data_IF_440917605414
#
_entry.id   IF_440917605414
#
_cell.length_a   1.000
_cell.length_b   1.000
_cell.length_c   1.000
_cell.angle_alpha   90.00
_cell.angle_beta   90.00
_cell.angle_gamma   90.00
#
_symmetry.space_group_name_H-M   'P 1'
#
loop_
_entity.id
_entity.type
_entity.pdbx_description
1 polymer ?
#
# COMPACT_ATOMS: atom_id res chain seq x y z
N UNK A 1 14.71 2.82 10.97
CA UNK A 1 15.19 1.96 10.11
C UNK A 1 15.95 2.64 9.36
N UNK A 2 16.96 1.33 8.78
CA UNK A 2 18.23 2.14 8.08
C UNK A 2 18.01 0.75 6.96
N UNK A 3 18.24 1.61 5.39
CA UNK A 3 18.17 1.00 4.02
C UNK A 3 19.68 1.53 3.25
N UNK A 4 19.52 0.93 2.04
CA UNK A 4 20.56 1.20 1.05
C UNK A 4 19.72 2.08 0.06
N UNK A 5 20.09 3.29 -0.62
CA UNK A 5 19.88 3.60 -1.35
C UNK A 5 20.93 4.42 -1.91
N UNK A 6 21.00 5.00 -3.17
CA UNK A 6 21.47 5.58 -4.41
C UNK A 6 20.95 7.08 -4.18
N UNK A 7 22.05 7.88 -4.58
CA UNK A 7 21.67 9.90 -4.57
C UNK A 7 20.35 9.93 -5.46
N UNK A 8 20.42 9.15 -6.50
CA UNK A 8 19.12 9.38 -6.96
C UNK A 8 17.72 8.88 -6.58
N UNK A 9 17.74 7.88 -5.99
CA UNK A 9 16.69 7.48 -5.10
C UNK A 9 16.37 8.15 -3.79
N UNK A 10 17.48 9.18 -3.28
CA UNK A 10 17.68 9.75 -2.20
C UNK A 10 16.50 11.11 -2.50
N UNK A 11 17.16 11.46 -3.94
CA UNK A 11 16.93 12.76 -4.31
C UNK A 11 15.12 12.59 -4.94
N UNK A 12 14.81 11.75 -5.45
CA UNK A 12 12.98 10.91 -5.60
C UNK A 12 12.43 10.91 -4.35
N UNK A 13 12.82 10.51 -3.45
CA UNK A 13 12.40 9.58 -2.36
C UNK A 13 12.13 11.53 -1.24
N UNK A 14 12.73 12.56 -1.69
CA UNK A 14 12.99 14.11 -0.80
C UNK A 14 11.96 14.82 -1.68
N UNK A 15 11.41 14.30 -3.14
CA UNK A 15 10.70 15.05 -4.03
C UNK A 15 9.16 14.54 -3.82
N UNK A 16 9.00 12.93 -3.73
CA UNK A 16 8.15 12.39 -3.67
C UNK A 16 6.86 12.85 -1.80
N UNK A 17 8.30 12.90 -1.36
CA UNK A 17 7.62 13.53 0.31
C UNK A 17 7.08 14.91 0.09
N UNK A 18 8.13 15.86 -0.21
CA UNK A 18 7.46 17.48 -0.48
C UNK A 18 6.35 17.31 -1.42
N UNK A 19 6.13 16.46 -2.92
CA UNK A 19 4.36 16.78 -2.83
C UNK A 19 3.53 16.36 -2.36
N UNK A 20 3.93 15.04 -1.42
CA UNK A 20 2.77 14.23 -0.61
C UNK A 20 2.68 15.79 0.67
N UNK A 21 3.29 16.61 0.40
CA UNK A 21 3.10 17.61 1.40
C UNK A 21 3.60 17.28 2.91
N UNK A 22 5.08 16.95 2.89
CA UNK A 22 6.27 16.62 4.25
C UNK A 22 7.11 18.04 3.77
N UNK A 23 7.05 18.72 4.52
CA UNK A 23 8.30 19.73 3.74
C UNK A 23 9.39 19.80 4.79
N UNK A 24 10.31 20.03 3.74
CA UNK A 24 11.74 19.93 4.34
C UNK A 24 11.72 21.64 5.03
N UNK A 25 12.65 21.09 6.60
CA UNK A 25 12.36 22.07 7.69
C UNK A 25 13.89 22.42 7.50
N UNK A 26 14.97 21.34 7.27
CA UNK A 26 16.47 21.89 7.78
C UNK A 26 16.87 20.23 6.94
N UNK A 27 18.49 20.92 6.64
CA UNK A 27 19.29 20.23 6.20
C UNK A 27 21.10 20.49 7.02
N UNK A 28 21.32 19.82 7.63
CA UNK A 28 22.17 19.41 8.37
C UNK A 28 23.12 18.68 7.80
N UNK A 29 24.41 19.32 7.56
CA UNK A 29 26.07 18.03 7.39
C UNK A 29 25.99 17.35 9.05
N UNK A 30 26.03 16.24 8.61
CA UNK A 30 26.87 14.77 9.43
C UNK A 30 27.94 14.28 9.10
N UNK A 31 28.23 13.69 9.97
CA UNK A 31 29.65 12.94 9.68
C UNK A 31 29.59 12.07 8.50
N UNK A 32 30.34 12.25 7.72
CA UNK A 32 30.07 10.74 6.24
C UNK A 32 28.38 11.32 5.36
N UNK A 33 27.93 12.78 5.20
CA UNK A 33 26.32 12.62 4.98
C UNK A 33 25.96 14.30 5.16
N UNK A 34 24.45 13.83 5.10
CA UNK A 34 23.96 14.87 5.48
C UNK A 34 22.45 14.79 6.01
N UNK A 35 21.64 15.10 6.57
CA UNK A 35 20.48 15.05 7.46
C UNK A 35 19.54 16.23 7.04
N UNK A 36 18.16 15.17 6.30
CA UNK A 36 16.99 16.39 6.57
C UNK A 36 15.74 15.98 7.30
N UNK A 37 15.49 16.86 7.71
CA UNK A 37 14.13 17.06 8.76
C UNK A 37 13.31 17.46 8.39
N UNK A 38 12.33 16.41 8.15
CA UNK A 38 11.32 16.64 7.25
C UNK A 38 9.24 17.58 8.60
N UNK A 39 8.60 18.36 8.28
CA UNK A 39 7.75 18.19 9.13
C UNK A 39 6.10 17.93 8.36
N UNK A 40 5.24 16.84 8.39
CA UNK A 40 4.49 16.07 8.09
C UNK A 40 3.37 17.28 8.19
N UNK A 41 1.80 17.52 7.35
CA UNK A 41 0.51 17.78 8.06
C UNK A 41 0.05 17.53 8.88
N UNK A 42 0.26 16.78 9.88
CA UNK A 42 0.16 16.32 10.79
C UNK A 42 0.51 16.43 12.24
N UNK A 43 1.22 17.46 11.63
CA UNK A 43 2.50 17.91 12.79
C UNK A 43 3.56 16.69 13.19
N UNK A 44 3.75 15.79 12.26
CA UNK A 44 4.63 14.62 12.46
C UNK A 44 6.06 15.12 12.34
N UNK A 45 7.06 14.07 12.34
CA UNK A 45 8.42 14.53 11.96
C UNK A 45 8.92 13.20 11.71
N UNK A 46 9.75 14.00 10.67
CA UNK A 46 10.84 12.53 9.91
C UNK A 46 12.17 13.14 9.70
N UNK A 47 13.18 12.65 10.29
CA UNK A 47 14.50 12.51 9.53
C UNK A 47 14.95 11.43 9.09
N UNK A 48 15.63 11.77 7.91
CA UNK A 48 16.41 11.37 7.35
C UNK A 48 17.72 11.71 7.05
N UNK A 49 18.58 10.68 7.23
CA UNK A 49 20.04 10.79 7.31
C UNK A 49 20.64 9.80 5.94
N UNK A 50 21.22 10.59 5.48
CA UNK A 50 22.07 9.96 3.96
C UNK A 50 23.07 9.97 4.49
N UNK A 51 24.03 8.80 4.14
CA UNK A 51 24.93 8.73 4.55
C UNK A 51 25.84 8.44 3.33
N UNK A 52 27.38 8.88 2.87
CA UNK A 52 28.33 8.59 1.65
C UNK A 52 28.53 7.24 1.32
N UNK A 53 27.82 6.42 2.51
CA UNK A 53 28.10 4.79 2.02
C UNK A 53 26.61 4.10 1.21
N UNK A 54 25.58 5.34 0.86
CA UNK A 54 24.24 4.56 0.57
C UNK A 54 23.47 4.36 1.60
N UNK A 55 24.15 4.63 2.61
CA UNK A 55 22.76 3.86 3.58
C UNK A 55 22.21 4.88 3.88
N UNK A 56 21.00 4.92 4.48
CA UNK A 56 19.77 5.93 4.91
C UNK A 56 19.36 5.71 5.90
N UNK A 57 19.10 6.47 6.56
CA UNK A 57 18.42 6.13 8.25
C UNK A 57 17.37 6.85 8.78
N UNK A 58 16.19 6.69 8.62
CA UNK A 58 15.02 6.92 9.10
C UNK A 58 14.74 7.24 10.49
N UNK A 59 14.43 8.36 10.61
CA UNK A 59 14.32 8.56 12.12
C UNK A 59 13.12 9.33 12.65
N UNK A 60 12.83 9.42 13.99
CA UNK A 60 11.26 10.74 14.22
C UNK A 60 10.15 10.24 14.63
N UNK A 61 9.26 11.16 14.39
CA UNK A 61 7.75 10.39 15.40
C UNK A 61 6.82 10.17 14.16
N UNK A 62 7.11 8.86 14.12
CA UNK A 62 5.72 8.17 12.61
C UNK A 62 4.55 8.34 12.86
N UNK A 63 3.65 9.05 11.79
CA UNK A 63 2.38 9.22 11.88
C UNK A 63 2.56 8.50 9.93
N UNK A 64 1.79 10.38 9.47
CA UNK A 64 1.78 9.61 8.13
C UNK A 64 2.77 9.75 7.51
N UNK A 65 3.87 10.60 7.64
CA UNK A 65 5.19 10.39 6.99
C UNK A 65 5.81 9.22 6.68
N UNK A 66 5.72 8.46 7.53
CA UNK A 66 6.08 6.65 7.85
C UNK A 66 5.53 5.91 6.71
N UNK A 67 3.98 6.29 6.47
CA UNK A 67 3.46 5.28 5.46
C UNK A 67 3.89 5.68 4.19
N UNK A 68 4.34 7.10 3.79
CA UNK A 68 4.93 7.67 2.33
C UNK A 68 6.14 6.87 2.05
N UNK A 69 7.26 6.73 3.48
CA UNK A 69 8.70 6.29 3.32
C UNK A 69 7.93 4.76 3.14
N UNK A 70 7.13 4.09 3.91
CA UNK A 70 6.93 2.71 3.12
C UNK A 70 6.62 2.72 1.77
N UNK A 71 5.63 3.86 0.90
CA UNK A 71 5.06 3.39 0.08
C UNK A 71 6.38 3.67 -1.16
N UNK A 72 7.43 4.68 -0.95
CA UNK A 72 8.76 5.09 -1.95
C UNK A 72 9.00 3.35 -1.68
N UNK A 73 9.60 2.67 -0.45
CA UNK A 73 10.21 1.55 -0.25
C UNK A 73 9.57 0.49 -0.91
N UNK A 74 8.80 0.58 -1.00
CA UNK A 74 7.97 -1.30 -1.75
C UNK A 74 8.46 -1.42 -3.16
N UNK A 75 8.66 0.34 -3.80
CA UNK A 75 8.75 0.45 -5.25
C UNK A 75 10.25 0.24 -5.57
N UNK A 76 11.64 0.55 -4.81
CA UNK A 76 13.28 0.24 -4.74
C UNK A 76 13.24 -0.66 -4.13
N UNK A 77 12.51 -1.73 -3.18
CA UNK A 77 13.29 -2.56 -2.91
C UNK A 77 13.19 -4.16 -3.16
N UNK A 78 13.79 -5.11 -2.80
CA UNK A 78 12.85 -6.47 -3.15
C UNK A 78 12.24 -6.74 -2.37
N UNK A 79 11.31 -7.93 -2.46
CA UNK A 79 10.25 -8.38 -1.79
C UNK A 79 10.89 -8.88 -0.33
N UNK A 80 11.69 -9.76 -0.69
CA UNK A 80 12.60 -9.95 1.19
C UNK A 80 13.02 -8.88 1.79
N UNK A 81 13.33 -7.60 1.17
CA UNK A 81 14.34 -6.82 1.88
C UNK A 81 12.66 -6.00 2.37
N UNK A 82 12.19 -5.77 2.05
CA UNK A 82 10.63 -5.39 2.66
C UNK A 82 10.48 -5.66 4.09
N UNK A 83 10.02 -7.07 3.42
CA UNK A 83 9.56 -8.00 4.64
C UNK A 83 10.37 -8.09 6.00
N UNK A 84 11.83 -8.32 5.65
CA UNK A 84 13.10 -8.22 6.42
C UNK A 84 13.16 -6.85 7.74
N UNK A 85 12.73 -5.58 6.59
CA UNK A 85 12.74 -4.35 7.20
C UNK A 85 11.75 -3.90 8.40
N UNK A 86 10.47 -4.40 7.66
CA UNK A 86 9.42 -4.00 8.42
C UNK A 86 8.86 -4.95 9.56
N UNK A 87 9.65 -6.20 9.63
CA UNK A 87 9.52 -6.96 10.74
C UNK A 87 10.21 -6.64 11.74
N UNK A 88 11.72 -6.16 11.71
CA UNK A 88 12.43 -5.55 11.95
C UNK A 88 12.08 -4.19 12.69
N UNK A 89 11.57 -3.59 11.88
CA UNK A 89 11.18 -1.85 12.14
C UNK A 89 9.82 -1.75 13.46
N UNK A 90 9.20 -2.79 13.50
CA UNK A 90 7.69 -2.78 13.99
C UNK A 90 7.63 -4.14 14.93
N UNK A 91 8.84 -4.87 15.02
CA UNK A 91 9.12 -6.38 16.21
C UNK A 91 8.04 -7.13 16.21
N UNK A 92 7.53 -6.92 14.55
CA UNK A 92 6.64 -8.34 14.59
C UNK A 92 7.10 -9.04 14.91
N UNK A 93 6.43 -10.26 15.55
CA UNK A 93 7.09 -11.94 15.98
C UNK A 93 6.42 -12.95 15.16
N UNK A 94 7.24 -12.50 14.26
CA UNK A 94 7.37 -13.61 12.99
C UNK A 94 8.79 -13.13 12.28
N UNK A 95 8.59 -14.43 11.35
CA UNK A 95 10.03 -14.73 10.08
C UNK A 95 9.16 -14.35 8.78
N UNK A 96 10.29 -13.84 8.17
CA UNK A 96 10.00 -13.68 6.61
C UNK A 96 8.80 -14.91 5.82
N UNK A 97 9.63 -16.20 6.64
CA UNK A 97 9.47 -17.68 6.19
C UNK A 97 7.80 -17.40 6.49
N UNK A 98 7.44 -17.47 7.79
CA UNK A 98 6.11 -17.47 8.25
C UNK A 98 5.31 -16.94 7.68
N UNK A 99 5.45 -15.66 7.03
CA UNK A 99 5.04 -14.64 6.45
C UNK A 99 4.75 -15.19 4.52
N UNK A 100 5.53 -15.82 4.07
CA UNK A 100 5.69 -16.12 2.60
C UNK A 100 4.54 -17.20 3.08
N UNK A 101 4.76 -18.21 3.70
CA UNK A 101 4.21 -19.44 3.39
C UNK A 101 2.82 -18.75 4.03
N UNK A 102 2.23 -18.34 4.96
CA UNK A 102 1.24 -17.69 5.14
C UNK A 102 0.33 -17.01 4.22
N UNK A 103 1.12 -16.08 3.19
CA UNK A 103 0.41 -15.64 1.59
C UNK A 103 0.29 -17.17 0.97
N UNK A 104 0.92 -17.87 0.65
CA UNK A 104 0.63 -18.89 -0.19
C UNK A 104 -0.44 -19.81 0.31
N UNK A 105 -0.74 -20.42 1.67
CA UNK A 105 -1.58 -20.74 2.22
C UNK A 105 -3.39 -19.99 2.21
N UNK A 106 -3.07 -18.53 2.22
CA UNK A 106 -4.16 -18.03 2.26
C UNK A 106 -4.31 -17.40 0.30
N UNK A 107 -3.87 -17.63 -0.24
CA UNK A 107 -3.80 -17.45 -2.00
C UNK A 107 -3.12 -19.03 -2.98
N UNK A 108 -3.98 -19.83 -1.93
CA UNK A 108 -3.41 -21.01 -2.88
C UNK A 108 -3.37 -21.04 -4.74
N UNK A 109 -4.56 -20.21 -4.99
CA UNK A 109 -4.82 -20.51 -6.65
C UNK A 109 -4.16 -18.58 -7.66
N UNK A 110 -4.51 -18.05 -6.57
CA UNK A 110 -3.93 -16.59 -6.79
C UNK A 110 -2.25 -16.03 -7.02
N UNK A 111 -1.54 -16.90 -6.02
CA UNK A 111 0.12 -16.33 -5.38
C UNK A 111 0.56 -16.16 -6.77
N UNK A 112 0.35 -17.68 -7.50
CA UNK A 112 1.38 -17.78 -8.49
C UNK A 112 1.56 -16.70 -10.04
N UNK A 113 0.09 -16.55 -9.79
CA UNK A 113 -0.25 -15.46 -10.85
C UNK A 113 -0.51 -14.02 -10.35
N UNK A 114 -0.02 -13.48 -9.81
CA UNK A 114 0.24 -12.20 -9.20
C UNK A 114 1.44 -11.36 -9.04
N UNK A 115 1.67 -10.30 -9.48
CA UNK A 115 2.71 -9.81 -9.83
C UNK A 115 3.74 -9.48 -8.57
N UNK A 116 4.61 -9.55 -8.77
CA UNK A 116 5.63 -9.52 -7.65
C UNK A 116 5.04 -8.10 -6.72
N UNK A 117 5.17 -7.30 -7.03
CA UNK A 117 4.60 -5.74 -6.22
C UNK A 117 3.02 -5.99 -5.56
N UNK A 118 2.26 -7.14 -6.15
CA UNK A 118 0.78 -7.19 -5.60
C UNK A 118 1.11 -8.44 -4.26
N UNK A 119 2.14 -8.79 -4.82
CA UNK A 119 2.58 -10.23 -3.96
C UNK A 119 3.00 -9.27 -2.14
N UNK A 120 3.86 -8.51 -2.63
CA UNK A 120 5.09 -7.43 -1.90
C UNK A 120 3.26 -6.91 -0.48
N UNK A 121 2.48 -6.22 -1.30
CA UNK A 121 1.42 -5.44 -0.77
C UNK A 121 0.72 -6.33 0.35
N UNK A 122 0.49 -7.47 -0.20
CA UNK A 122 -0.27 -8.46 0.53
C UNK A 122 0.93 -9.19 1.58
N UNK A 123 1.55 -9.37 1.51
CA UNK A 123 2.64 -10.07 2.69
C UNK A 123 2.99 -8.67 4.01
N UNK A 124 3.08 -7.58 3.38
CA UNK A 124 3.29 -6.17 4.05
C UNK A 124 1.95 -5.87 4.91
N UNK A 125 1.31 -6.50 4.31
CA UNK A 125 -0.71 -6.46 5.11
C UNK A 125 -0.64 -7.65 6.21
N UNK A 126 0.27 -8.93 6.20
CA UNK A 126 0.29 -9.64 6.61
C UNK A 126 1.22 -9.69 7.98
N UNK A 127 1.96 -9.29 7.71
CA UNK A 127 2.93 -8.96 8.64
C UNK A 127 2.44 -7.95 9.91
N UNK A 128 2.00 -6.68 8.94
CA UNK A 128 1.63 -5.78 9.87
C UNK A 128 0.06 -6.04 10.65
N UNK A 129 -0.70 -7.26 10.50
CA UNK A 129 -1.86 -7.50 11.00
C UNK A 129 -1.54 -8.42 11.88
N UNK A 130 0.27 -8.69 12.67
CA UNK A 130 0.37 -9.48 13.82
C UNK A 130 1.34 -8.34 14.61
N UNK A 131 1.73 -7.19 14.43
CA UNK A 131 2.04 -6.21 15.56
C UNK A 131 1.25 -6.27 16.49
N UNK A 132 1.47 -6.39 17.43
CA UNK A 132 1.18 -6.46 19.10
C UNK A 132 0.97 -4.88 19.62
N UNK A 133 1.10 -4.09 18.74
CA UNK A 133 1.17 -2.17 19.32
C UNK A 133 -0.47 -2.04 19.28
N UNK A 134 -0.72 -1.27 20.30
CA UNK A 134 -2.30 -0.81 20.44
C UNK A 134 -2.11 1.03 19.34
N UNK A 135 -3.04 0.96 18.49
CA UNK A 135 -2.75 2.12 17.95
C UNK A 135 -4.51 3.07 18.32
N UNK A 136 -4.36 4.12 17.85
CA UNK A 136 -5.25 4.86 17.50
C UNK A 136 -5.98 4.81 16.49
N UNK A 137 -5.06 4.67 15.49
CA UNK A 137 -6.13 4.30 14.22
C UNK A 137 -5.16 3.43 12.98
N UNK A 138 -5.74 1.99 13.41
CA UNK A 138 -5.07 1.12 12.42
C UNK A 138 -5.09 1.06 10.86
N UNK A 139 -5.88 2.04 10.26
CA UNK A 139 -5.78 2.70 8.82
C UNK A 139 -4.76 1.72 8.42
N UNK A 140 -3.16 1.92 8.62
CA UNK A 140 -1.82 1.97 8.01
C UNK A 140 -1.65 0.14 7.97
N UNK A 141 -2.53 -0.36 8.98
CA UNK A 141 -2.16 -1.78 8.77
C UNK A 141 -2.78 -2.42 7.47
N UNK A 142 -4.42 -1.86 7.42
CA UNK A 142 -4.97 -2.28 6.24
C UNK A 142 -4.57 -1.59 4.65
N UNK A 143 -3.92 -0.83 5.01
CA UNK A 143 -3.23 0.37 3.71
C UNK A 143 -2.74 -0.52 2.54
N UNK A 144 -1.34 -1.32 3.11
CA UNK A 144 -1.04 -2.37 2.11
C UNK A 144 -2.11 -3.26 1.18
N UNK A 145 -3.08 -4.04 1.72
CA UNK A 145 -3.62 -4.81 1.48
C UNK A 145 -4.89 -3.99 0.29
N UNK A 146 -5.07 -2.56 0.84
CA UNK A 146 -5.78 -1.79 -0.54
C UNK A 146 -4.58 -1.55 -1.15
N UNK A 147 -3.84 -1.26 -1.58
CA UNK A 147 -2.53 -1.03 -2.30
C UNK A 147 -2.49 -2.17 -3.44
N UNK A 148 -2.28 -3.79 -2.84
CA UNK A 148 -2.32 -4.93 -3.91
C UNK A 148 -3.51 -5.03 -4.86
N UNK A 149 -4.75 -4.55 -3.71
CA UNK A 149 -6.12 -4.73 -4.22
C UNK A 149 -6.50 -3.69 -5.91
N UNK A 150 -5.81 -2.32 -5.64
CA UNK A 150 -5.89 -1.80 -6.75
C UNK A 150 -4.37 -2.58 -8.18
N UNK A 151 -2.92 -2.72 -7.69
CA UNK A 151 -2.30 -3.45 -8.37
C UNK A 151 -2.84 -4.59 -9.14
N UNK A 152 -4.01 -5.29 -8.29
CA UNK A 152 -4.80 -6.21 -8.74
C UNK A 152 -5.91 -5.88 -9.93
N UNK A 153 -6.24 -4.50 -10.09
CA UNK A 153 -7.64 -4.55 -10.58
C UNK A 153 -6.62 -3.90 -12.21
N UNK A 154 -5.58 -3.08 -11.82
CA UNK A 154 -5.04 -2.87 -12.90
C UNK A 154 -3.90 -3.84 -13.95
N UNK A 155 -3.50 -5.16 -13.04
CA UNK A 155 -3.08 -6.27 -13.92
C UNK A 155 -4.54 -6.81 -14.24
N UNK A 156 -5.42 -7.08 -13.99
CA UNK A 156 -6.95 -8.10 -14.78
C UNK A 156 -7.18 -7.21 -15.87
N UNK A 157 -7.78 -5.76 -15.51
CA UNK A 157 -8.15 -4.83 -16.63
C UNK A 157 -6.59 -4.63 -17.95
N UNK A 158 -5.38 -4.82 -17.52
CA UNK A 158 -4.97 -4.75 -18.90
C UNK A 158 -4.54 -6.87 -19.60
N UNK A 159 -4.66 -7.60 -18.50
CA UNK A 159 -5.19 -8.67 -18.92
C UNK A 159 -6.26 -8.89 -20.01
N UNK A 160 -7.24 -8.40 -19.85
CA UNK A 160 -8.43 -8.19 -20.84
C UNK A 160 -7.80 -7.11 -22.17
N UNK A 161 -6.78 -6.83 -22.41
CA UNK A 161 -6.46 -6.39 -23.63
C UNK A 161 -6.87 -4.64 -23.26
N UNK A 162 -7.17 -4.10 -22.10
CA UNK A 162 -7.77 -2.27 -21.73
C UNK A 162 -6.38 -1.91 -21.52
N UNK A 163 -6.43 -0.70 -21.41
CA UNK A 163 -4.75 0.05 -21.38
C UNK A 163 -4.99 1.21 -20.16
N UNK A 164 -4.97 1.05 -18.76
CA UNK A 164 -5.60 1.89 -17.89
C UNK A 164 -4.50 2.88 -17.70
N UNK A 165 -4.85 4.46 -17.69
CA UNK A 165 -4.16 4.92 -17.64
C UNK A 165 -3.11 5.33 -16.15
N UNK A 166 -2.19 5.68 -16.24
CA UNK A 166 -1.36 6.11 -14.69
C UNK A 166 -2.15 6.91 -13.69
N UNK A 167 -3.06 7.19 -14.10
CA UNK A 167 -3.75 8.24 -13.27
C UNK A 167 -4.63 7.58 -12.07
N UNK A 168 -5.12 6.06 -12.65
CA UNK A 168 -5.89 5.27 -11.84
C UNK A 168 -7.37 5.76 -11.67
N UNK A 169 -7.88 6.40 -12.49
CA UNK A 169 -9.37 6.08 -12.95
C UNK A 169 -10.41 4.92 -13.54
N UNK A 170 -10.42 4.31 -12.31
CA UNK A 170 -11.21 2.97 -12.43
C UNK A 170 -12.67 3.36 -12.85
N UNK A 171 -13.44 4.39 -12.31
CA UNK A 171 -14.38 4.97 -13.27
C UNK A 171 -14.60 4.72 -14.68
N UNK A 172 -13.51 4.51 -15.45
CA UNK A 172 -13.23 4.41 -16.88
C UNK A 172 -13.23 3.30 -17.66
N UNK A 173 -14.04 2.18 -16.16
CA UNK A 173 -14.16 0.63 -16.71
C UNK A 173 -15.30 0.50 -15.97
N UNK A 174 -15.73 0.85 -14.64
CA UNK A 174 -16.92 0.51 -14.22
C UNK A 174 -17.72 1.69 -13.58
N UNK A 175 -19.09 1.51 -13.39
CA UNK A 175 -20.07 2.41 -13.27
C UNK A 175 -20.58 2.33 -11.55
N UNK A 176 -20.53 2.86 -10.94
CA UNK A 176 -21.39 3.46 -9.30
C UNK A 176 -22.59 3.18 -9.50
N UNK A 177 -23.79 2.56 -9.14
CA UNK A 177 -25.09 3.20 -8.81
C UNK A 177 -25.22 2.61 -7.30
N UNK A 178 -25.25 3.54 -6.38
CA UNK A 178 -25.35 3.41 -4.91
C UNK A 178 -24.22 2.26 -4.38
N UNK A 179 -24.84 1.20 -3.88
CA UNK A 179 -23.85 0.12 -3.78
C UNK A 179 -23.76 -0.69 -4.77
N UNK A 180 -24.25 -0.57 -5.78
CA UNK A 180 -23.79 -1.78 -7.04
C UNK A 180 -22.75 -1.23 -7.77
N UNK A 181 -22.08 -1.97 -8.47
CA UNK A 181 -20.53 -1.96 -8.78
C UNK A 181 -21.13 -2.52 -10.22
N UNK A 182 -20.95 -2.24 -11.69
CA UNK A 182 -20.87 -3.09 -12.47
C UNK A 182 -19.91 -2.33 -13.79
N UNK A 183 -19.83 -3.34 -14.93
CA UNK A 183 -18.76 -3.03 -16.13
C UNK A 183 -19.59 -2.22 -16.88
N UNK A 184 -18.94 -1.03 -17.03
CA UNK A 184 -19.36 -0.21 -18.07
C UNK A 184 -19.30 -0.72 -19.97
N UNK A 185 -20.63 -0.64 -20.56
CA UNK A 185 -21.08 -1.14 -21.67
C UNK A 185 -20.12 -1.03 -22.84
N UNK A 186 -19.20 -0.51 -22.79
CA UNK A 186 -18.01 0.34 -23.47
C UNK A 186 -16.65 -0.83 -23.54
N UNK A 187 -16.93 -1.81 -22.11
CA UNK A 187 -15.59 -2.45 -21.84
C UNK A 187 -16.79 -4.01 -21.66
N UNK A 188 -17.83 -4.15 -21.61
CA UNK A 188 -18.29 -5.50 -21.87
C UNK A 188 -18.25 -6.36 -22.71
N UNK A 189 -17.21 -6.18 -23.94
CA UNK A 189 -16.46 -7.35 -24.44
C UNK A 189 -15.15 -7.65 -23.65
N UNK A 190 -14.67 -6.77 -22.93
CA UNK A 190 -12.92 -6.78 -22.79
C UNK A 190 -12.99 -7.84 -21.09
N UNK A 191 -14.66 -7.14 -20.63
CA UNK A 191 -14.84 -7.53 -19.33
C UNK A 191 -16.10 -8.64 -19.13
N UNK A 192 -15.96 -9.54 -19.90
CA UNK A 192 -17.14 -10.39 -19.90
C UNK A 192 -17.08 -11.10 -18.65
N UNK A 193 -18.42 -11.37 -18.04
CA UNK A 193 -18.67 -12.78 -17.53
C UNK A 193 -17.86 -13.46 -16.90
N UNK A 194 -17.48 -14.33 -15.84
CA UNK A 194 -17.57 -13.82 -14.85
C UNK A 194 -16.76 -13.35 -14.15
N UNK A 195 -15.64 -12.53 -14.72
CA UNK A 195 -14.42 -12.16 -14.72
C UNK A 195 -14.59 -10.02 -14.55
N UNK A 196 -15.69 -9.82 -15.30
CA UNK A 196 -16.58 -8.56 -15.13
C UNK A 196 -17.02 -7.99 -13.91
N UNK A 197 -17.95 -9.15 -13.21
CA UNK A 197 -18.71 -8.75 -12.41
C UNK A 197 -17.88 -8.79 -10.59
N UNK A 198 -16.62 -10.16 -10.71
CA UNK A 198 -15.70 -10.25 -9.93
C UNK A 198 -15.00 -9.08 -9.62
N UNK A 199 -14.74 -7.87 -10.52
CA UNK A 199 -13.46 -6.95 -10.82
C UNK A 199 -14.31 -5.85 -10.46
N UNK A 200 -15.45 -6.17 -10.87
CA UNK A 200 -16.47 -4.69 -10.25
C UNK A 200 -16.34 -5.07 -8.99
N UNK A 201 -16.57 -6.49 -8.08
CA UNK A 201 -17.08 -5.87 -6.74
C UNK A 201 -15.55 -6.19 -6.12
N UNK A 202 -14.45 -6.18 -6.55
CA UNK A 202 -13.42 -5.57 -6.08
C UNK A 202 -12.97 -4.20 -6.11
N UNK A 203 -13.34 -3.45 -7.35
CA UNK A 203 -13.35 -2.39 -7.64
C UNK A 203 -14.40 -1.65 -6.14
N UNK A 204 -15.51 -2.14 -6.23
CA UNK A 204 -16.46 -1.62 -5.23
C UNK A 204 -15.98 -1.69 -3.55
N UNK A 205 -14.54 -2.39 -3.44
CA UNK A 205 -14.45 -2.70 -2.42
C UNK A 205 -12.83 -1.63 -2.32
N UNK A 206 -12.15 -1.89 -2.81
CA UNK A 206 -11.33 -0.29 -3.39
C UNK A 206 -11.59 0.92 -2.79
N UNK A 207 -12.74 1.12 -4.16
CA UNK A 207 -13.63 2.44 -4.11
C UNK A 207 -13.76 3.16 -2.63
N UNK A 208 -14.83 1.93 -1.81
CA UNK A 208 -15.24 2.17 -0.35
C UNK A 208 -13.70 2.52 0.88
N UNK A 209 -12.97 1.96 0.60
CA UNK A 209 -11.95 1.78 1.50
C UNK A 209 -11.03 2.92 1.19
N UNK A 210 -10.51 3.21 -0.07
CA UNK A 210 -9.42 4.64 -0.62
C UNK A 210 -10.16 5.67 0.28
N UNK A 211 -11.32 6.21 0.06
CA UNK A 211 -12.16 7.10 0.14
C UNK A 211 -12.39 7.30 1.87
N UNK A 212 -12.77 6.43 2.94
CA UNK A 212 -12.53 6.39 3.83
C UNK A 212 -10.58 6.05 4.60
N UNK A 213 -10.14 5.48 4.01
CA UNK A 213 -9.17 5.33 4.56
C UNK A 213 -7.33 6.31 4.00
N UNK A 214 -7.67 6.74 3.08
CA UNK A 214 -6.51 8.09 2.53
C UNK A 214 -6.57 9.26 2.13
N UNK A 215 -7.80 9.54 2.65
CA UNK A 215 -8.11 10.96 2.44
C UNK A 215 -9.03 11.68 3.52
N UNK A 216 -8.44 12.75 3.97
CA UNK A 216 -9.34 13.17 4.92
C UNK A 216 -10.40 14.67 4.14
N UNK A 217 -11.50 14.28 4.28
CA UNK A 217 -12.65 15.20 3.86
C UNK A 217 -12.75 16.53 4.22
N UNK A 218 -12.97 17.80 3.54
CA UNK A 218 -13.20 19.23 4.09
C UNK A 218 -14.25 19.17 5.62
N UNK A 219 -14.54 18.32 5.61
CA UNK A 219 -15.80 18.58 6.46
C UNK A 219 -15.71 17.97 7.92
N UNK A 220 -14.80 17.06 7.93
CA UNK A 220 -14.37 16.00 8.89
C UNK A 220 -14.76 15.23 9.44
N UNK A 221 -16.23 15.03 8.89
CA UNK A 221 -16.92 14.43 9.20
C UNK A 221 -17.20 12.95 8.50
N UNK A 222 -16.28 12.76 7.44
CA UNK A 222 -16.25 11.10 6.41
C UNK A 222 -14.74 10.94 6.39
N UNK A 223 -13.86 11.09 7.77
CA UNK A 223 -13.03 10.05 7.76
C UNK A 223 -12.81 9.16 8.63
N UNK A 224 -12.91 7.99 7.79
CA UNK A 224 -13.16 6.64 9.06
C UNK A 224 -11.73 5.95 9.31
N UNK A 225 -11.62 6.33 10.80
CA UNK A 225 -10.71 5.70 11.10
C UNK A 225 -10.74 4.60 11.69
N UNK A 226 -10.17 3.38 11.86
CA UNK A 226 -10.07 2.11 12.29
C UNK A 226 -10.14 1.52 13.66
N UNK A 227 -10.70 1.81 14.71
CA UNK A 227 -10.63 1.46 15.97
C UNK A 227 -10.08 0.43 16.72
N UNK A 228 -9.77 -0.93 15.87
CA UNK A 228 -9.30 -1.57 16.13
C UNK A 228 -8.49 -2.53 15.13
N UNK A 229 -7.60 -3.53 15.45
CA UNK A 229 -6.89 -4.50 14.23
C UNK A 229 -7.66 -5.62 13.59
N UNK A 230 -9.18 -5.82 14.49
CA UNK A 230 -10.04 -6.65 14.19
C UNK A 230 -10.86 -5.87 12.81
N UNK A 231 -10.64 -4.53 12.39
CA UNK A 231 -11.33 -4.26 11.80
C UNK A 231 -10.76 -4.27 10.36
N UNK A 232 -9.37 -3.68 11.01
CA UNK A 232 -8.27 -3.68 9.78
C UNK A 232 -7.56 -4.98 9.24
N UNK A 233 -7.36 -6.52 10.26
CA UNK A 233 -7.81 -7.64 9.51
C UNK A 233 -9.00 -7.75 8.95
N UNK A 234 -10.28 -7.47 8.97
CA UNK A 234 -11.55 -7.61 8.48
C UNK A 234 -11.29 -7.35 6.57
N UNK A 235 -10.60 -5.87 6.66
CA UNK A 235 -10.59 -5.40 5.34
C UNK A 235 -9.22 -6.23 4.64
N UNK A 236 -8.25 -6.81 5.20
CA UNK A 236 -7.48 -7.49 4.85
C UNK A 236 -8.00 -8.94 4.28
N UNK A 237 -8.59 -9.54 4.84
CA UNK A 237 -9.58 -10.40 4.33
C UNK A 237 -10.27 -10.63 3.65
N UNK A 238 -10.83 -9.74 3.19
CA UNK A 238 -11.65 -9.08 2.34
C UNK A 238 -10.76 -9.09 0.97
N UNK A 239 -10.20 -8.16 0.96
CA UNK A 239 -9.18 -8.49 -0.11
C UNK A 239 -8.92 -9.55 -0.72
N UNK A 240 -8.09 -10.51 0.46
CA UNK A 240 -7.44 -11.93 -0.24
C UNK A 240 -8.76 -12.46 -0.61
N UNK A 241 -9.68 -13.04 0.11
CA UNK A 241 -11.25 -13.28 -0.47
C UNK A 241 -11.04 -13.02 -1.69
N UNK A 242 -11.18 -11.47 -2.09
CA UNK A 242 -11.58 -10.90 -3.77
C UNK A 242 -10.72 -11.46 -4.62
N UNK A 243 -9.47 -11.82 -4.54
CA UNK A 243 -8.85 -12.02 -5.64
C UNK A 243 -8.24 -13.40 -5.45
N UNK A 244 -8.31 -14.09 -4.49
CA UNK A 244 -8.88 -15.56 -4.57
C UNK A 244 -9.55 -15.86 -5.56
N UNK A 245 -10.97 -15.56 -5.14
CA UNK A 245 -12.17 -15.88 -5.60
C UNK A 245 -12.22 -15.64 -6.92
N UNK A 246 -11.69 -14.52 -7.63
CA UNK A 246 -11.28 -14.35 -9.14
C UNK A 246 -10.76 -15.59 -9.99
N UNK A 247 -9.29 -15.81 -9.67
CA UNK A 247 -8.41 -16.95 -9.51
C UNK A 247 -9.22 -18.38 -9.79
N UNK A 248 -9.91 -18.37 -8.71
CA UNK A 248 -10.82 -19.52 -8.54
C UNK A 248 -12.34 -19.50 -9.44
N UNK A 249 -12.95 -18.33 -10.10
CA UNK A 249 -13.76 -18.38 -10.71
C UNK A 249 -13.24 -17.91 -12.51
N UNK A 250 -11.97 -17.69 -13.09
CA UNK A 250 -11.60 -17.41 -14.04
C UNK A 250 -10.32 -18.24 -14.44
#
# INVERSE_FOLDING_TARGET
MSVKLTAAQVEELTAFLDESGAKVQAKDAVPHGYRLRFKGKAGDTLSLTAYDSGTVLFQGRYLHTASLVWDYLYNVLGFEEVLQKQIATYQVPVTVADIKSELENRLPVAHGRLHEEIRKQLASALAMSKVGIELEDYSNIAFPSVRALEGFLYQEIRACGLVPDEKGNFGEYFEVNGSIYTVLSRCAEHLAEPKGSILAGAYGLYHSQRHGLAHMTVTLVGTRTLRTMAEAVQIINRVFEKIEEFYQKT
#
